data_IF_124718311138
#
_entry.id   IF_124718311138
#
_cell.length_a   1.000
_cell.length_b   1.000
_cell.length_c   1.000
_cell.angle_alpha   90.00
_cell.angle_beta   90.00
_cell.angle_gamma   90.00
#
_symmetry.space_group_name_H-M   'P 1'
#
loop_
_entity.id
_entity.type
_entity.pdbx_description
1 polymer ?
#
# COMPACT_ATOMS: atom_id res chain seq x y z
N UNK A 1 -11.16 -17.34 -11.08
CA UNK A 1 -11.17 -17.70 -9.60
C UNK A 1 -11.47 -16.26 -8.97
N UNK A 2 -11.88 -16.00 -7.89
CA UNK A 2 -12.48 -14.95 -7.05
C UNK A 2 -10.94 -14.14 -6.84
N UNK A 3 -9.90 -15.41 -6.30
CA UNK A 3 -8.44 -14.82 -5.83
C UNK A 3 -8.25 -13.44 -7.19
N UNK A 4 -8.43 -13.78 -8.21
CA UNK A 4 -7.20 -13.07 -9.55
C UNK A 4 -7.83 -12.05 -9.55
N UNK A 5 -9.83 -12.20 -9.53
CA UNK A 5 -10.29 -10.87 -9.59
C UNK A 5 -9.68 -9.58 -8.16
N UNK A 6 -9.78 -10.60 -7.29
CA UNK A 6 -9.20 -9.35 -6.00
C UNK A 6 -7.66 -8.98 -6.37
N UNK A 7 -6.82 -9.28 -6.89
CA UNK A 7 -6.03 -9.09 -6.68
C UNK A 7 -5.75 -7.76 -7.67
N UNK A 8 -6.38 -8.23 -8.80
CA UNK A 8 -6.69 -7.58 -10.27
C UNK A 8 -7.66 -6.16 -9.55
N UNK A 9 -8.63 -6.53 -8.80
CA UNK A 9 -8.77 -4.87 -7.98
C UNK A 9 -8.17 -4.51 -6.77
N UNK A 10 -7.28 -4.82 -6.64
CA UNK A 10 -6.11 -4.02 -5.56
C UNK A 10 -5.13 -3.51 -6.57
N UNK A 11 -4.56 -3.78 -7.77
CA UNK A 11 -3.45 -3.27 -8.69
C UNK A 11 -4.32 -2.32 -8.65
N UNK A 12 -5.88 -2.17 -9.82
CA UNK A 12 -6.27 -1.18 -10.12
C UNK A 12 -6.77 0.08 -8.81
N UNK A 13 -6.72 -0.32 -7.75
CA UNK A 13 -6.92 0.92 -6.12
C UNK A 13 -6.04 1.30 -6.59
N UNK A 14 -4.65 0.46 -6.21
CA UNK A 14 -3.21 1.47 -5.95
C UNK A 14 -3.40 2.44 -7.10
N UNK A 15 -3.74 1.89 -8.15
CA UNK A 15 -3.43 2.84 -9.44
C UNK A 15 -3.99 4.35 -9.33
N UNK A 16 -5.38 3.97 -9.07
CA UNK A 16 -6.30 4.73 -9.30
C UNK A 16 -6.21 5.83 -7.97
N UNK A 17 -5.13 5.82 -6.61
CA UNK A 17 -4.96 6.49 -5.19
C UNK A 17 -3.78 7.19 -5.93
N UNK A 18 -2.69 6.93 -6.79
CA UNK A 18 -1.91 7.22 -6.69
C UNK A 18 -1.92 8.07 -8.18
N UNK A 19 -3.06 8.01 -8.92
CA UNK A 19 -3.13 8.80 -9.80
C UNK A 19 -4.25 10.56 -9.09
N UNK A 20 -4.91 10.08 -8.16
CA UNK A 20 -5.36 11.32 -7.71
C UNK A 20 -4.26 11.57 -6.14
N UNK A 21 -3.14 11.32 -6.59
CA UNK A 21 -2.21 11.89 -5.13
C UNK A 21 -2.13 11.51 -4.01
N UNK A 22 -2.85 10.22 -4.45
CA UNK A 22 -2.86 9.65 -2.48
C UNK A 22 -1.18 8.90 -2.73
N UNK A 23 -0.37 8.83 -1.19
CA UNK A 23 0.52 8.22 -1.15
C UNK A 23 0.19 6.85 -0.56
N UNK A 24 0.38 6.57 -1.51
CA UNK A 24 0.11 4.80 -1.47
C UNK A 24 1.43 3.89 -2.22
N UNK A 25 1.29 2.91 -1.53
CA UNK A 25 2.88 1.96 -2.67
C UNK A 25 2.72 2.17 -4.45
N UNK A 26 3.54 1.94 -4.68
CA UNK A 26 3.24 2.28 -5.92
C UNK A 26 3.41 0.69 -7.09
N UNK A 27 2.25 0.51 -7.74
CA UNK A 27 1.96 -0.96 -8.35
C UNK A 27 2.85 -0.86 -9.61
N UNK A 28 3.55 -2.25 -9.55
CA UNK A 28 4.57 -2.13 -10.55
C UNK A 28 4.27 -3.31 -11.32
N UNK A 29 3.47 -3.93 -10.83
CA UNK A 29 3.33 -5.64 -11.76
C UNK A 29 2.15 -6.44 -11.22
N UNK A 30 1.16 -7.63 -12.02
CA UNK A 30 0.24 -8.41 -11.36
C UNK A 30 0.58 -9.38 -11.92
N UNK A 31 0.45 -10.61 -11.35
CA UNK A 31 0.47 -12.13 -12.29
C UNK A 31 -0.61 -12.99 -11.72
N UNK A 32 -1.51 -13.30 -11.86
CA UNK A 32 -2.98 -14.27 -10.93
C UNK A 32 -2.97 -13.36 -10.17
N UNK A 33 -2.41 -14.37 -8.81
CA UNK A 33 -2.67 -13.78 -7.06
C UNK A 33 -1.72 -12.96 -6.83
N UNK A 34 -0.32 -12.98 -7.50
CA UNK A 34 1.07 -11.98 -6.93
C UNK A 34 0.83 -10.76 -7.69
N UNK A 35 0.97 -9.80 -6.46
CA UNK A 35 1.04 -8.27 -6.96
C UNK A 35 2.39 -8.19 -6.60
N UNK A 36 3.49 -7.18 -7.28
CA UNK A 36 4.13 -6.56 -6.84
C UNK A 36 4.34 -5.08 -7.10
N UNK A 37 4.53 -4.49 -6.02
CA UNK A 37 4.53 -3.28 -5.53
C UNK A 37 5.74 -2.48 -4.76
N UNK A 38 6.19 -1.29 -4.92
CA UNK A 38 6.98 -0.54 -4.00
C UNK A 38 6.70 -0.64 -2.27
N UNK A 39 8.20 -1.05 -1.69
CA UNK A 39 8.60 -1.58 -0.53
C UNK A 39 7.91 -0.04 0.14
N UNK A 40 7.45 -0.55 1.16
CA UNK A 40 7.48 0.97 2.43
C UNK A 40 8.21 0.40 3.24
N UNK A 41 9.36 0.87 3.34
CA UNK A 41 10.55 0.93 4.74
C UNK A 41 11.86 1.11 4.19
N UNK A 42 12.75 1.12 4.74
CA UNK A 42 14.11 1.29 4.77
C UNK A 42 15.11 0.23 5.33
N UNK A 43 16.35 -0.41 4.67
CA UNK A 43 17.18 -1.10 4.68
C UNK A 43 16.27 -2.87 4.76
N UNK A 44 15.38 -3.35 4.44
CA UNK A 44 14.51 -4.68 4.39
C UNK A 44 13.74 -4.26 5.60
N UNK A 45 13.83 -3.20 6.40
CA UNK A 45 12.73 -2.83 7.38
C UNK A 45 11.03 -2.63 7.23
N UNK A 46 9.91 -3.34 7.43
CA UNK A 46 8.97 -2.25 6.93
C UNK A 46 8.48 -1.23 7.89
N UNK A 47 8.02 -0.42 7.35
CA UNK A 47 7.39 0.75 7.77
C UNK A 47 6.54 0.17 9.06
N UNK A 48 6.34 0.69 10.35
CA UNK A 48 5.97 0.19 11.15
C UNK A 48 4.18 0.28 11.40
N UNK A 49 3.19 -0.11 11.69
CA UNK A 49 1.63 0.13 11.58
C UNK A 49 1.87 1.22 12.31
N UNK A 50 0.63 1.88 12.03
CA UNK A 50 -0.26 2.96 12.79
C UNK A 50 -0.29 3.25 14.28
N UNK A 51 -0.90 1.64 14.44
CA UNK A 51 -1.24 1.20 15.76
C UNK A 51 0.25 1.24 17.15
N UNK A 52 1.59 0.69 16.00
CA UNK A 52 2.56 0.49 17.17
C UNK A 52 3.52 1.63 16.85
N UNK A 53 2.98 2.47 16.83
CA UNK A 53 2.98 3.59 16.95
C UNK A 53 3.35 4.49 17.71
N UNK A 54 4.01 5.64 19.14
CA UNK A 54 3.23 6.26 19.65
C UNK A 54 3.39 7.89 19.18
N UNK A 55 2.66 8.66 18.95
CA UNK A 55 2.51 9.64 18.23
C UNK A 55 2.47 10.50 19.50
N UNK A 56 3.91 11.68 18.82
CA UNK A 56 4.03 12.54 20.00
C UNK A 56 2.92 13.61 20.38
N UNK A 57 2.52 14.02 19.09
CA UNK A 57 1.01 15.05 18.93
C UNK A 57 -0.38 14.12 18.05
N UNK A 58 -0.81 13.64 18.72
CA UNK A 58 -1.98 12.73 18.13
C UNK A 58 -2.62 14.01 17.38
N UNK A 59 -3.41 14.50 17.87
CA UNK A 59 -4.49 15.87 17.28
C UNK A 59 -3.98 16.33 15.79
N UNK A 60 -2.81 16.52 16.19
CA UNK A 60 -2.01 17.11 14.76
C UNK A 60 -2.45 15.99 13.66
N UNK A 61 -2.34 14.32 13.19
CA UNK A 61 -2.50 13.86 12.42
C UNK A 61 -3.65 13.24 12.36
N UNK A 62 -4.68 13.76 13.40
CA UNK A 62 -6.69 13.66 12.99
C UNK A 62 -7.15 14.51 12.51
#
# INVERSE_FOLDING_TARGET
SLIYAWAQKEFKNLQRAMDAGVRVPEPIAISKNVLIMSFIGKNGDSAPLLKEVSLKNPRQVY
#
